data_IF_172339235720
#
_entry.id   IF_172339235720
#
_cell.length_a   1.000
_cell.length_b   1.000
_cell.length_c   1.000
_cell.angle_alpha   90.00
_cell.angle_beta   90.00
_cell.angle_gamma   90.00
#
_symmetry.space_group_name_H-M   'P 1'
#
loop_
_entity.id
_entity.type
_entity.pdbx_description
1 polymer ?
#
# COMPACT_ATOMS: atom_id res chain seq x y z
N UNK A 1 -1.74 -5.70 24.22
CA UNK A 1 -2.74 -4.89 23.96
C UNK A 1 -3.56 -5.70 22.79
N UNK A 2 -4.85 -5.83 22.95
CA UNK A 2 -5.50 -7.22 22.59
C UNK A 2 -5.59 -6.28 21.00
N UNK A 3 -5.57 -7.27 20.05
CA UNK A 3 -5.26 -6.66 18.58
C UNK A 3 -6.95 -6.93 18.21
N UNK A 4 -7.65 -5.41 17.76
CA UNK A 4 -8.52 -5.30 17.22
C UNK A 4 -9.13 -6.53 16.20
N UNK A 5 -9.98 -7.09 16.64
CA UNK A 5 -10.41 -8.00 15.38
C UNK A 5 -11.95 -8.05 15.15
N UNK A 6 -12.58 -8.41 14.71
CA UNK A 6 -13.71 -8.53 13.24
C UNK A 6 -14.27 -9.34 13.21
N UNK A 7 -15.87 -9.77 12.44
CA UNK A 7 -16.57 -10.85 11.88
C UNK A 7 -15.10 -10.78 10.78
N UNK A 8 -14.77 -9.70 9.84
CA UNK A 8 -14.36 -9.73 8.66
C UNK A 8 -12.38 -10.08 9.05
N UNK A 9 -11.50 -9.90 10.07
CA UNK A 9 -10.46 -10.47 9.96
C UNK A 9 -9.54 -9.42 11.19
N UNK A 10 -8.15 -9.12 11.16
CA UNK A 10 -7.32 -10.12 10.04
C UNK A 10 -7.39 -11.22 10.12
N UNK A 11 -7.20 -11.99 8.99
CA UNK A 11 -6.38 -13.18 8.24
C UNK A 11 -5.00 -13.17 8.80
N UNK A 12 -4.18 -12.18 9.09
CA UNK A 12 -2.64 -12.07 9.59
C UNK A 12 -2.41 -11.15 9.74
N UNK A 13 -1.54 -11.17 11.01
CA UNK A 13 -0.66 -10.08 11.27
C UNK A 13 0.95 -10.53 11.82
N UNK A 14 1.38 -9.63 10.79
CA UNK A 14 2.95 -10.54 11.04
C UNK A 14 4.16 -9.53 11.42
N UNK A 15 4.85 -9.26 12.32
CA UNK A 15 5.93 -8.91 12.57
C UNK A 15 7.06 -8.96 12.27
N UNK A 16 7.99 -8.04 11.42
CA UNK A 16 9.24 -8.78 11.01
C UNK A 16 10.47 -7.94 11.38
N UNK A 17 11.22 -8.79 11.74
CA UNK A 17 12.58 -8.00 12.18
C UNK A 17 14.09 -8.60 11.22
N UNK A 18 14.84 -7.79 11.29
CA UNK A 18 15.99 -8.28 10.48
C UNK A 18 17.03 -8.19 11.09
N UNK A 19 17.84 -8.61 11.86
CA UNK A 19 18.99 -8.37 12.89
C UNK A 19 20.21 -7.52 12.33
N UNK A 20 20.72 -8.45 10.96
CA UNK A 20 21.73 -7.37 10.63
C UNK A 20 21.46 -5.96 9.60
N UNK A 21 20.14 -5.70 9.34
CA UNK A 21 20.02 -4.68 9.30
C UNK A 21 19.54 -3.50 9.80
N UNK A 22 18.63 -4.02 11.26
CA UNK A 22 17.87 -3.64 11.64
C UNK A 22 16.72 -3.07 11.19
N UNK A 23 15.92 -4.07 10.21
CA UNK A 23 15.03 -3.68 9.37
C UNK A 23 14.08 -3.91 10.48
N UNK A 24 12.69 -3.50 10.66
CA UNK A 24 11.94 -3.52 11.54
C UNK A 24 10.31 -3.13 11.24
N UNK A 25 9.31 -3.95 10.71
CA UNK A 25 8.16 -3.57 9.84
C UNK A 25 7.12 -4.69 10.36
N UNK A 26 5.69 -4.19 9.75
CA UNK A 26 4.44 -5.15 9.95
C UNK A 26 3.90 -5.01 8.76
N UNK A 27 2.91 -6.63 8.50
CA UNK A 27 2.10 -6.66 7.66
C UNK A 27 0.89 -6.98 8.35
N UNK A 28 -0.37 -6.44 8.43
CA UNK A 28 -1.72 -6.73 8.29
C UNK A 28 -2.56 -7.23 6.97
N UNK A 29 -2.71 -8.69 7.11
CA UNK A 29 -3.75 -8.91 5.69
C UNK A 29 -5.06 -8.87 6.18
N UNK A 30 -5.91 -8.05 6.13
CA UNK A 30 -7.42 -7.77 6.92
C UNK A 30 -7.98 -9.28 6.44
N UNK A 31 -8.18 -8.88 4.88
CA UNK A 31 -9.11 -9.74 4.19
C UNK A 31 -9.00 -10.45 3.00
N UNK A 32 -9.15 -11.66 2.51
CA UNK A 32 -8.81 -11.84 0.72
C UNK A 32 -9.92 -12.41 0.39
N UNK A 33 -10.73 -12.16 0.37
CA UNK A 33 -12.31 -12.92 -0.16
C UNK A 33 -12.80 -12.39 -1.19
N UNK A 34 -12.27 -11.51 -1.17
CA UNK A 34 -12.63 -10.23 -2.67
C UNK A 34 -10.94 -10.85 -4.00
N UNK A 35 -10.03 -11.53 -3.62
CA UNK A 35 -8.60 -11.70 -3.69
C UNK A 35 -7.71 -11.76 -2.75
N UNK A 36 -6.21 -11.17 -3.46
CA UNK A 36 -4.90 -10.56 -2.42
C UNK A 36 -5.27 -9.58 -2.00
N UNK A 37 -5.03 -9.69 -0.46
CA UNK A 37 -5.00 -8.05 0.15
C UNK A 37 -3.95 -7.12 -0.68
N UNK A 38 -4.73 -5.68 -1.14
CA UNK A 38 -4.07 -4.63 -1.90
C UNK A 38 -4.06 -3.78 -0.97
N UNK A 39 -2.95 -3.38 -1.00
CA UNK A 39 -2.19 -2.09 -0.01
C UNK A 39 -1.28 -1.19 0.52
N UNK A 40 -0.91 0.09 0.66
CA UNK A 40 0.49 0.51 0.44
C UNK A 40 1.44 -0.21 1.63
N UNK A 41 2.54 0.17 1.24
CA UNK A 41 3.64 0.66 2.53
C UNK A 41 4.02 1.96 3.51
N UNK A 42 3.25 2.21 4.17
CA UNK A 42 3.68 3.21 5.08
C UNK A 42 5.00 3.10 5.77
N UNK A 43 6.05 3.94 5.60
CA UNK A 43 7.20 4.00 6.11
C UNK A 43 7.54 5.57 6.87
N UNK A 44 7.08 5.06 8.60
CA UNK A 44 7.55 6.49 9.38
C UNK A 44 7.90 6.07 10.45
N UNK A 45 8.45 6.59 11.31
CA UNK A 45 10.02 6.39 12.21
C UNK A 45 9.11 5.64 13.43
N UNK A 46 7.54 6.11 13.66
CA UNK A 46 6.53 5.30 14.39
C UNK A 46 5.20 4.70 14.63
N UNK A 47 5.44 3.88 13.08
CA UNK A 47 4.60 3.38 12.60
C UNK A 47 4.15 2.07 13.62
N UNK A 48 2.70 1.75 13.90
CA UNK A 48 2.89 1.12 14.97
C UNK A 48 1.86 -0.25 14.10
N UNK A 49 1.60 -1.46 14.60
CA UNK A 49 0.89 -2.53 13.94
C UNK A 49 -0.56 -2.41 14.27
N UNK A 50 -0.69 -1.90 15.14
CA UNK A 50 -2.44 -1.16 15.38
C UNK A 50 -2.79 -0.31 14.21
N UNK A 51 -1.57 0.80 13.96
CA UNK A 51 -1.86 1.76 12.67
C UNK A 51 -2.27 0.68 11.51
N UNK A 52 -1.91 0.06 11.06
CA UNK A 52 -1.35 -1.01 10.44
C UNK A 52 -2.73 -1.91 9.74
N UNK A 53 -3.10 -2.45 11.43
CA UNK A 53 -4.60 -3.29 10.96
C UNK A 53 -5.58 -2.34 10.74
N UNK A 54 -5.78 -1.08 11.35
CA UNK A 54 -6.63 0.15 10.82
C UNK A 54 -6.48 0.57 9.87
N UNK A 55 -5.52 0.74 8.89
CA UNK A 55 -5.50 0.47 7.35
C UNK A 55 -6.15 -0.32 6.97
N UNK A 56 -5.25 -1.44 7.61
CA UNK A 56 -5.59 -2.84 6.29
C UNK A 56 -7.21 -3.00 6.50
N UNK A 57 -7.91 -3.03 7.27
CA UNK A 57 -9.27 -3.03 7.45
C UNK A 57 -9.90 -1.76 6.32
N UNK A 58 -9.71 -0.49 6.37
CA UNK A 58 -9.84 0.43 5.56
C UNK A 58 -9.45 0.13 4.07
N UNK A 59 -8.65 -0.40 4.00
CA UNK A 59 -7.92 -0.98 2.44
C UNK A 59 -9.16 -2.25 2.10
N UNK A 60 -9.79 -3.02 3.17
CA UNK A 60 -10.88 -4.40 2.73
C UNK A 60 -12.13 -3.15 1.75
N UNK A 61 -12.73 -2.02 2.79
CA UNK A 61 -13.69 -1.36 2.34
C UNK A 61 -13.75 -0.75 0.94
N UNK A 62 -12.12 -0.03 1.39
CA UNK A 62 -12.41 0.67 0.19
C UNK A 62 -11.89 -0.28 -1.36
N UNK A 63 -11.58 -1.51 -1.76
CA UNK A 63 -11.40 -2.18 -2.66
C UNK A 63 -12.63 -2.71 -3.10
N UNK A 64 -13.63 -3.12 -1.86
CA UNK A 64 -14.54 -3.38 -2.44
C UNK A 64 -15.76 -2.88 -3.04
N UNK A 65 -15.68 -1.32 -2.29
CA UNK A 65 -16.77 0.08 -2.55
C UNK A 65 -16.31 0.23 -4.40
N UNK A 66 -15.02 0.13 -4.61
CA UNK A 66 -14.05 -0.06 -5.81
C UNK A 66 -14.90 -0.68 -6.41
N UNK A 67 -14.92 -2.42 -6.14
CA UNK A 67 -15.74 -3.34 -6.87
C UNK A 67 -14.57 -4.00 -7.79
N UNK A 68 -13.16 -4.20 -7.35
CA UNK A 68 -12.18 -4.78 -7.78
C UNK A 68 -11.68 -5.93 -7.56
N UNK A 69 -10.95 -6.61 -7.80
CA UNK A 69 -10.74 -7.96 -7.62
C UNK A 69 -9.50 -7.93 -6.66
N UNK A 70 -9.12 -7.52 -4.93
CA UNK A 70 -8.92 -7.67 -4.11
C UNK A 70 -9.65 -7.47 -2.99
N UNK A 71 -8.57 -7.90 -1.84
CA UNK A 71 -9.17 -7.80 -0.73
C UNK A 71 -7.75 -6.66 -0.11
N UNK A 72 -8.29 -6.21 1.04
CA UNK A 72 -7.35 -5.39 2.05
C UNK A 72 -6.24 -5.75 3.01
N UNK A 73 -5.31 -5.18 2.73
CA UNK A 73 -3.97 -5.31 2.93
C UNK A 73 -3.23 -3.83 3.81
N UNK A 74 -2.17 -3.98 4.74
CA UNK A 74 -1.26 -3.09 4.69
C UNK A 74 0.15 -2.97 5.44
N UNK A 75 0.79 -2.66 4.95
CA UNK A 75 2.01 -2.81 5.53
C UNK A 75 3.03 -1.63 6.21
N UNK A 76 3.30 -1.52 7.24
CA UNK A 76 4.27 -0.93 8.60
C UNK A 76 6.14 -1.67 7.91
N UNK A 77 6.69 0.06 7.54
CA UNK A 77 8.32 -0.17 8.12
C UNK A 77 8.57 1.13 8.63
N UNK A 78 9.42 0.67 9.76
CA UNK A 78 10.05 1.59 10.47
C UNK A 78 11.13 2.16 9.95
N UNK A 79 11.07 3.67 9.27
CA UNK A 79 11.92 4.63 8.56
C UNK A 79 12.32 5.72 9.59
N UNK A 80 13.50 5.72 10.37
CA UNK A 80 13.95 6.74 11.50
C UNK A 80 15.21 8.11 10.47
N UNK A 81 14.70 8.44 9.47
CA UNK A 81 15.33 9.14 8.49
C UNK A 81 16.20 8.86 7.52
N UNK A 82 16.45 7.32 7.16
CA UNK A 82 17.18 6.60 6.07
C UNK A 82 16.85 7.45 5.01
N UNK A 83 17.41 7.58 4.31
CA UNK A 83 17.40 7.80 2.73
C UNK A 83 18.13 6.66 1.47
N UNK A 84 18.22 7.29 0.74
CA UNK A 84 18.73 6.17 -0.22
C UNK A 84 18.86 5.09 -0.08
N UNK A 85 20.98 4.99 -0.32
CA UNK A 85 21.14 3.37 -0.18
C UNK A 85 20.26 2.80 0.92
N UNK A 86 20.95 3.59 2.30
CA UNK A 86 20.44 3.00 3.38
C UNK A 86 18.79 2.29 3.46
N UNK A 87 17.76 3.42 2.95
CA UNK A 87 16.65 3.33 2.89
C UNK A 87 16.00 1.80 2.42
N UNK A 88 16.60 1.68 0.61
CA UNK A 88 16.83 0.87 -0.15
C UNK A 88 16.82 -0.46 0.69
N UNK A 89 18.10 -1.09 1.43
CA UNK A 89 18.59 -1.83 2.09
C UNK A 89 17.75 -2.22 3.25
N UNK A 90 17.04 -1.27 3.88
CA UNK A 90 15.66 -1.74 4.96
C UNK A 90 14.43 -2.38 3.74
N UNK A 91 13.78 -1.41 2.81
CA UNK A 91 12.83 -2.05 1.79
C UNK A 91 12.70 -3.20 1.37
N UNK A 92 14.50 -3.73 1.05
CA UNK A 92 14.58 -4.93 -0.01
C UNK A 92 14.52 -5.92 1.37
N UNK A 93 14.97 -5.60 2.88
CA UNK A 93 15.02 -6.55 3.23
C UNK A 93 13.63 -7.10 3.73
N UNK A 94 12.88 -6.09 3.80
CA UNK A 94 11.46 -5.93 4.44
C UNK A 94 10.80 -6.49 3.09
N UNK A 95 11.15 -6.59 2.06
CA UNK A 95 10.66 -7.28 0.98
C UNK A 95 10.78 -8.70 1.33
N UNK A 96 12.31 -9.23 1.27
CA UNK A 96 12.57 -10.39 1.54
C UNK A 96 11.80 -10.85 2.38
N UNK A 97 11.33 -10.61 3.50
CA UNK A 97 11.04 -10.95 5.25
C UNK A 97 8.78 -11.30 4.66
N UNK A 98 8.47 -10.61 3.80
CA UNK A 98 7.67 -11.01 3.33
C UNK A 98 7.18 -11.56 1.97
N UNK A 99 8.18 -11.83 1.76
CA UNK A 99 7.77 -12.72 0.11
C UNK A 99 7.68 -13.75 0.38
N UNK A 100 6.71 -14.75 1.49
CA UNK A 100 6.23 -16.00 1.34
C UNK A 100 4.59 -15.39 1.40
N UNK A 101 3.86 -14.55 1.28
CA UNK A 101 2.71 -13.86 1.29
C UNK A 101 2.47 -13.46 0.21
N UNK A 102 4.12 -13.05 -0.87
CA UNK A 102 3.71 -12.12 -2.10
C UNK A 102 3.70 -13.16 -3.28
N UNK A 103 3.20 -12.88 -4.39
CA UNK A 103 1.56 -12.18 -4.58
C UNK A 103 0.66 -12.47 -4.13
N UNK A 104 0.74 -13.77 -3.37
CA UNK A 104 -0.63 -14.57 -3.41
C UNK A 104 -1.81 -14.22 -2.55
N UNK A 105 -1.20 -13.57 -1.22
CA UNK A 105 -2.19 -12.95 -0.11
C UNK A 105 -1.37 -11.44 0.09
N UNK A 106 -0.88 -11.25 -0.64
CA UNK A 106 -0.20 -9.44 -0.29
C UNK A 106 0.12 -8.81 -1.71
N UNK A 107 -0.31 -7.64 -1.95
CA UNK A 107 0.36 -6.78 -3.25
C UNK A 107 0.84 -5.28 -2.56
N UNK A 108 2.18 -4.99 -3.08
CA UNK A 108 2.34 -3.59 -2.16
C UNK A 108 1.67 -2.64 -3.21
N UNK A 109 1.68 -1.42 -2.71
CA UNK A 109 1.45 -0.19 -2.72
C UNK A 109 2.66 1.13 -2.30
N UNK A 110 2.55 2.50 -2.94
CA UNK A 110 2.78 3.17 -2.57
C UNK A 110 2.23 3.84 -1.03
N UNK A 111 2.52 4.91 -0.30
CA UNK A 111 1.88 5.25 1.26
C UNK A 111 2.81 6.29 1.43
N UNK A 112 2.59 7.01 2.49
CA UNK A 112 3.38 7.71 3.01
C UNK A 112 4.83 7.44 3.53
N UNK A 113 5.80 8.34 2.58
CA UNK A 113 7.11 8.45 2.59
C UNK A 113 7.57 7.02 1.33
N UNK A 114 7.06 6.60 0.78
CA UNK A 114 7.01 5.23 -0.42
C UNK A 114 6.11 6.07 -1.53
N UNK A 115 7.20 5.88 -2.32
CA UNK A 115 7.02 6.16 -3.73
C UNK A 115 6.71 4.93 -4.77
N UNK A 116 7.65 5.37 -6.23
CA UNK A 116 7.79 4.38 -6.99
C UNK A 116 8.95 4.08 -7.09
N UNK A 117 10.39 4.62 -6.18
CA UNK A 117 11.11 3.89 -6.26
C UNK A 117 11.33 2.58 -5.26
N UNK A 118 10.54 3.41 -4.26
CA UNK A 118 10.51 1.90 -3.10
C UNK A 118 9.80 0.84 -3.84
N UNK A 119 8.73 0.88 -4.48
CA UNK A 119 7.55 0.36 -4.90
C UNK A 119 8.51 -0.81 -6.27
N UNK A 120 9.81 -0.23 -6.94
CA UNK A 120 10.42 -1.22 -7.76
C UNK A 120 11.26 -1.30 -7.15
N UNK A 121 12.35 -1.19 -5.79
CA UNK A 121 13.19 -1.80 -4.93
C UNK A 121 12.14 -3.17 -3.94
N UNK A 122 11.22 -2.95 -4.14
CA UNK A 122 10.38 -3.97 -3.32
C UNK A 122 10.14 -5.28 -4.09
N UNK A 123 9.59 -4.87 -5.53
CA UNK A 123 9.68 -6.01 -6.73
C UNK A 123 11.23 -6.85 -7.15
N UNK A 124 12.02 -5.75 -7.20
CA UNK A 124 13.23 -6.49 -7.61
C UNK A 124 14.05 -7.28 -6.05
N UNK A 125 13.87 -6.56 -5.11
CA UNK A 125 14.33 -7.81 -4.05
C UNK A 125 14.07 -8.86 -4.16
N UNK A 126 12.84 -9.56 -4.64
CA UNK A 126 11.94 -11.08 -4.52
C UNK A 126 11.86 -11.13 -5.82
N UNK A 127 12.28 -10.75 -6.92
CA UNK A 127 12.21 -10.77 -8.55
C UNK A 127 11.03 -10.94 -8.77
N UNK A 128 9.60 -10.56 -8.44
CA UNK A 128 8.53 -10.96 -8.57
C UNK A 128 8.29 -9.17 -8.91
N UNK A 129 7.68 -9.02 -10.73
CA UNK A 129 6.91 -7.84 -11.06
C UNK A 129 5.50 -7.40 -10.13
N UNK A 130 4.76 -8.30 -9.79
CA UNK A 130 3.49 -7.79 -9.74
C UNK A 130 3.54 -7.94 -7.84
N UNK A 131 4.72 -8.16 -7.32
CA UNK A 131 4.55 -7.66 -6.04
C UNK A 131 4.36 -6.67 -5.43
N UNK A 132 4.41 -5.60 -6.68
CA UNK A 132 4.11 -4.20 -6.38
C UNK A 132 3.20 -3.59 -7.41
N UNK A 133 2.33 -2.41 -7.24
CA UNK A 133 1.68 -1.30 -7.79
C UNK A 133 2.47 -0.13 -7.76
N UNK A 134 2.38 1.50 -8.85
CA UNK A 134 2.90 2.32 -8.44
C UNK A 134 4.70 1.93 -8.46
N UNK A 135 4.87 1.40 -9.76
CA UNK A 135 6.27 1.61 -10.04
C UNK A 135 6.06 2.76 -10.75
N UNK A 136 7.72 2.59 -10.83
CA UNK A 136 8.25 3.94 -12.10
C UNK A 136 7.76 3.53 -13.62
N UNK A 137 7.45 4.14 -14.53
CA UNK A 137 6.88 3.74 -16.02
C UNK A 137 8.05 3.49 -17.08
N UNK A 138 9.06 3.37 -16.53
CA UNK A 138 10.39 3.01 -17.09
C UNK A 138 10.33 1.91 -16.78
N UNK A 139 9.94 0.81 -15.76
CA UNK A 139 10.47 0.18 -14.85
C UNK A 139 9.69 -1.07 -15.86
N UNK A 140 10.07 -1.76 -16.78
CA UNK A 140 9.73 -2.56 -18.00
C UNK A 140 9.70 -3.74 -17.41
N UNK A 141 9.25 -5.27 -17.59
CA UNK A 141 9.18 -6.56 -18.34
C UNK A 141 8.55 -6.88 -19.67
N UNK A 142 9.42 -8.19 -19.92
CA UNK A 142 8.83 -8.42 -20.87
C UNK A 142 8.28 -9.82 -20.87
N UNK A 143 7.36 -10.02 -20.87
CA UNK A 143 6.55 -11.83 -21.15
C UNK A 143 5.91 -11.82 -21.89
N UNK A 144 5.78 -13.51 -22.76
CA UNK A 144 5.21 -13.85 -24.14
C UNK A 144 5.21 -12.90 -25.13
N UNK A 145 5.90 -11.74 -25.47
CA UNK A 145 6.17 -10.80 -26.13
C UNK A 145 5.62 -10.22 -25.97
N UNK A 146 4.86 -9.67 -24.83
CA UNK A 146 4.23 -8.02 -24.69
C UNK A 146 4.87 -7.36 -23.27
N UNK A 147 5.38 -6.32 -23.45
CA UNK A 147 5.16 -5.46 -22.81
C UNK A 147 4.80 -4.54 -21.61
N UNK A 148 5.11 -5.26 -20.51
CA UNK A 148 4.51 -4.43 -19.58
C UNK A 148 5.39 -3.56 -18.59
N UNK A 149 4.90 -2.03 -18.49
CA UNK A 149 5.77 -1.37 -17.40
C UNK A 149 4.92 -0.75 -16.52
N UNK A 150 5.59 -0.28 -15.46
CA UNK A 150 4.79 0.46 -14.01
C UNK A 150 3.91 1.79 -14.59
N UNK A 151 2.63 1.85 -13.57
CA UNK A 151 1.82 2.96 -13.86
C UNK A 151 2.50 3.50 -12.29
N UNK A 152 3.00 4.72 -12.81
CA UNK A 152 3.61 5.65 -11.55
C UNK A 152 2.08 6.60 -10.59
N UNK A 153 2.21 6.62 -9.69
CA UNK A 153 1.24 7.12 -8.49
C UNK A 153 1.14 8.51 -8.91
N UNK A 154 2.18 9.04 -9.33
CA UNK A 154 2.35 10.77 -9.47
C UNK A 154 1.21 11.32 -10.61
N UNK A 155 0.59 10.19 -11.59
CA UNK A 155 -0.90 10.41 -12.64
C UNK A 155 -1.66 11.37 -11.87
N UNK A 156 -1.62 11.88 -10.25
CA UNK A 156 -2.79 12.25 -9.81
C UNK A 156 -4.32 11.66 -9.42
N UNK A 157 -4.26 10.45 -9.49
CA UNK A 157 -5.75 9.59 -9.97
C UNK A 157 -6.38 9.44 -8.37
N UNK A 158 -5.08 9.89 -7.30
CA UNK A 158 -5.51 9.88 -5.76
C UNK A 158 -6.54 11.38 -5.47
N UNK A 159 -5.98 12.78 -6.29
CA UNK A 159 -6.35 13.68 -6.25
C UNK A 159 -7.83 13.68 -7.14
N UNK A 160 -8.01 12.86 -8.01
CA UNK A 160 -8.94 12.93 -9.55
C UNK A 160 -10.09 12.09 -8.47
N UNK A 161 -9.33 10.89 -7.87
CA UNK A 161 -10.51 10.62 -7.26
C UNK A 161 -11.01 11.05 -6.08
N UNK A 162 -10.79 11.48 -4.83
CA UNK A 162 -10.92 12.84 -4.07
C UNK A 162 -11.75 13.69 -4.30
N UNK A 163 -11.50 14.67 -5.75
CA UNK A 163 -12.34 15.64 -6.04
C UNK A 163 -13.84 15.04 -6.82
N UNK A 164 -13.72 13.80 -7.22
CA UNK A 164 -15.63 12.93 -8.00
C UNK A 164 -15.87 13.14 -6.71
N UNK A 165 -15.22 11.95 -5.78
CA UNK A 165 -15.84 11.42 -4.50
C UNK A 165 -16.72 12.75 -3.45
N UNK A 166 -16.24 14.39 -3.76
CA UNK A 166 -16.65 15.47 -3.14
C UNK A 166 -17.32 15.98 -3.85
N UNK A 167 -17.43 15.81 -5.25
CA UNK A 167 -18.54 16.24 -6.29
C UNK A 167 -19.98 15.60 -5.71
N UNK A 168 -19.82 14.53 -5.66
CA UNK A 168 -20.85 12.91 -5.58
C UNK A 168 -21.46 13.54 -4.22
N UNK A 169 -20.86 13.64 -3.00
CA UNK A 169 -21.19 13.56 -2.01
C UNK A 169 -22.14 15.34 -1.60
N UNK A 170 -21.23 15.94 -2.13
CA UNK A 170 -21.91 17.88 -2.11
C UNK A 170 -23.59 17.90 -3.10
N UNK A 171 -23.20 17.12 -4.24
CA UNK A 171 -24.77 16.54 -5.10
C UNK A 171 -25.41 16.26 -3.91
N UNK A 172 -25.47 14.68 -3.77
CA UNK A 172 -26.35 14.16 -2.26
C UNK A 172 -26.68 14.68 -1.19
N UNK A 173 -25.96 16.08 -0.74
CA UNK A 173 -26.30 16.93 0.26
C UNK A 173 -27.19 18.37 -0.02
N UNK A 174 -27.49 18.05 -1.95
CA UNK A 174 -28.04 19.37 -2.16
C UNK A 174 -27.36 20.93 -2.30
N UNK A 175 -25.61 20.55 -2.06
CA UNK A 175 -25.12 21.99 -1.88
C UNK A 175 -24.24 22.17 -2.89
N UNK A 176 -23.96 23.41 -3.60
CA UNK A 176 -23.22 23.53 -4.49
C UNK A 176 -21.66 23.50 -4.63
N UNK A 177 -21.21 23.22 -5.51
CA UNK A 177 -19.42 23.00 -5.48
C UNK A 177 -19.00 24.34 -6.10
N UNK A 178 -20.02 25.08 -6.90
CA UNK A 178 -19.48 26.84 -7.13
C UNK A 178 -19.89 27.70 -5.72
N UNK A 179 -18.34 28.25 -5.39
CA UNK A 179 -18.14 28.66 -4.44
C UNK A 179 -17.95 28.09 -2.76
N UNK A 180 -17.30 27.17 -2.91
CA UNK A 180 -17.53 26.25 -1.83
C UNK A 180 -15.68 26.33 -1.25
N UNK A 181 -15.68 25.91 0.03
CA UNK A 181 -14.59 26.52 0.43
C UNK A 181 -14.21 25.22 0.96
N UNK A 182 -12.65 24.98 0.74
CA UNK A 182 -11.88 23.22 0.75
C UNK A 182 -10.70 23.61 1.27
N UNK A 183 -10.73 22.76 2.21
CA UNK A 183 -9.62 22.38 3.23
C UNK A 183 -8.73 21.30 2.90
N UNK A 184 -7.80 21.12 2.46
CA UNK A 184 -7.04 20.17 2.13
C UNK A 184 -6.06 19.82 3.28
N UNK A 185 -5.92 18.36 3.74
CA UNK A 185 -4.27 18.02 4.77
C UNK A 185 -3.81 16.88 3.72
N UNK A 186 -2.56 16.93 3.56
CA UNK A 186 -1.94 16.03 3.25
C UNK A 186 -1.31 16.19 1.84
#
# INVERSE_FOLDING_TARGET
VSMLKDEFGPEYSVKVYDPKTGMEGFLVIHNTALGPGKGGIRMTPNVTEEEVYRLARTMTWKNALAGIPFGGAKAGLVIKGQKGEEKKKLVQSFARALSPFIPKKYIAGPDVNSGEEEMKWFAEAIGKWNASTGKPADFCIEKAGKKSCGLPHELGSTGFGVAKSTEVALRLLGLNIQGATVAIHG
#
